data_IF_830917126481
#
_entry.id   IF_830917126481
#
_cell.length_a   1.000
_cell.length_b   1.000
_cell.length_c   1.000
_cell.angle_alpha   90.00
_cell.angle_beta   90.00
_cell.angle_gamma   90.00
#
_symmetry.space_group_name_H-M   'P 1'
#
loop_
_entity.id
_entity.type
_entity.pdbx_description
1 polymer ?
#
# COMPACT_ATOMS: atom_id res chain seq x y z
N UNK A 1 -57.17 11.62 -13.63
CA UNK A 1 -56.43 11.92 -12.59
C UNK A 1 -55.23 12.35 -12.24
N UNK A 2 -55.17 13.32 -11.28
CA UNK A 2 -53.69 14.00 -11.41
C UNK A 2 -52.56 13.63 -11.05
N UNK A 3 -51.51 13.71 -11.72
CA UNK A 3 -50.46 13.71 -11.75
C UNK A 3 -49.36 13.54 -10.44
N UNK A 4 -49.60 14.28 -9.45
CA UNK A 4 -49.26 14.60 -7.97
C UNK A 4 -49.51 12.98 -7.55
N UNK A 5 -51.22 12.39 -7.41
CA UNK A 5 -51.45 11.85 -6.55
C UNK A 5 -50.77 10.45 -7.06
N UNK A 6 -50.89 10.62 -8.00
CA UNK A 6 -49.72 8.92 -8.51
C UNK A 6 -48.34 8.98 -8.32
N UNK A 7 -47.33 10.35 -7.87
CA UNK A 7 -46.28 10.16 -7.75
C UNK A 7 -46.09 9.85 -6.14
N UNK A 8 -46.94 10.69 -5.22
CA UNK A 8 -47.29 10.02 -3.83
C UNK A 8 -47.14 8.87 -3.41
N UNK A 9 -48.19 8.10 -4.58
CA UNK A 9 -48.29 6.55 -4.17
C UNK A 9 -47.02 5.52 -4.73
N UNK A 10 -46.75 6.23 -5.88
CA UNK A 10 -45.00 5.23 -6.05
C UNK A 10 -44.30 5.20 -5.04
N UNK A 11 -43.82 6.65 -4.74
CA UNK A 11 -42.64 6.79 -3.37
C UNK A 11 -43.38 6.21 -2.05
N UNK A 12 -44.57 6.11 -1.69
CA UNK A 12 -45.16 5.26 -0.66
C UNK A 12 -44.36 3.39 -1.01
N UNK A 13 -44.57 3.20 -2.18
CA UNK A 13 -44.60 2.12 -2.08
C UNK A 13 -42.74 1.27 -2.50
N UNK A 14 -42.24 2.86 -2.86
CA UNK A 14 -40.72 2.53 -2.64
C UNK A 14 -40.10 2.05 -0.98
N UNK A 15 -40.69 3.09 -0.29
CA UNK A 15 -40.25 3.13 1.20
C UNK A 15 -40.94 1.86 2.06
N UNK A 16 -41.77 1.27 2.00
CA UNK A 16 -42.37 0.00 2.11
C UNK A 16 -41.65 -1.16 1.57
N UNK A 17 -41.21 -1.38 0.73
CA UNK A 17 -39.81 -2.23 0.05
C UNK A 17 -39.00 -2.03 0.71
N UNK A 18 -38.57 -0.86 0.88
CA UNK A 18 -37.06 -0.92 1.71
C UNK A 18 -37.01 -0.99 3.01
N UNK A 19 -38.39 -1.60 3.72
CA UNK A 19 -38.05 -1.58 5.26
C UNK A 19 -38.81 -3.30 5.34
N UNK A 20 -38.78 -3.51 4.20
CA UNK A 20 -38.79 -5.44 4.64
C UNK A 20 -37.57 -6.03 4.34
N UNK A 21 -36.62 -5.96 3.50
CA UNK A 21 -35.19 -5.92 3.54
C UNK A 21 -34.41 -6.25 4.95
N UNK A 22 -34.68 -5.56 6.35
CA UNK A 22 -34.03 -5.52 7.14
C UNK A 22 -33.89 -6.86 8.02
N UNK A 23 -34.40 -7.77 8.08
CA UNK A 23 -34.86 -8.87 8.83
C UNK A 23 -34.69 -10.36 7.97
N UNK A 24 -33.36 -10.50 8.15
CA UNK A 24 -32.80 -12.20 8.12
C UNK A 24 -31.39 -12.29 7.89
N UNK A 25 -30.26 -12.21 8.88
CA UNK A 25 -29.28 -12.74 8.39
C UNK A 25 -29.40 -13.03 10.28
N UNK A 26 -29.36 -14.46 10.32
CA UNK A 26 -29.31 -15.24 11.70
C UNK A 26 -28.18 -16.00 10.92
N UNK A 27 -26.85 -15.28 11.76
CA UNK A 27 -25.45 -15.69 11.31
C UNK A 27 -25.74 -16.90 12.21
N UNK A 28 -25.42 -18.07 12.34
CA UNK A 28 -25.63 -19.60 12.73
C UNK A 28 -24.19 -19.82 13.28
N UNK A 29 -24.31 -19.60 14.35
CA UNK A 29 -23.01 -20.09 15.43
C UNK A 29 -22.49 -21.53 15.46
N UNK A 30 -21.28 -21.05 14.64
CA UNK A 30 -20.50 -22.57 14.39
C UNK A 30 -19.87 -23.19 15.96
N UNK A 31 -21.10 -24.27 15.94
CA UNK A 31 -20.52 -24.65 17.42
C UNK A 31 -19.30 -25.54 17.23
N UNK A 32 -18.75 -25.17 18.37
CA UNK A 32 -17.35 -26.40 19.03
C UNK A 32 -17.88 -27.67 18.47
N UNK A 33 -16.33 -28.14 17.92
CA UNK A 33 -15.95 -29.40 17.55
C UNK A 33 -14.73 -29.60 18.58
N UNK A 34 -15.32 -30.43 19.37
CA UNK A 34 -14.23 -31.14 20.56
C UNK A 34 -14.07 -32.24 20.43
N UNK A 35 -13.40 -33.07 19.46
CA UNK A 35 -13.09 -34.22 19.48
C UNK A 35 -11.38 -33.76 19.79
N UNK A 36 -11.00 -34.36 21.34
CA UNK A 36 -11.08 -35.84 22.12
C UNK A 36 -10.14 -36.98 20.91
N UNK A 37 -9.33 -36.40 20.89
CA UNK A 37 -8.25 -38.25 20.63
C UNK A 37 -7.14 -37.99 21.84
N UNK A 38 -7.50 -38.84 22.43
CA UNK A 38 -6.14 -39.67 23.04
C UNK A 38 -5.53 -40.63 22.19
N UNK A 39 -4.41 -40.31 21.71
CA UNK A 39 -3.63 -41.61 21.22
C UNK A 39 -2.70 -41.11 21.46
N UNK A 40 -2.13 -41.65 22.72
CA UNK A 40 -0.41 -42.30 22.88
C UNK A 40 0.42 -42.88 21.55
N UNK A 41 1.42 -41.90 21.44
CA UNK A 41 2.88 -42.43 20.89
C UNK A 41 4.25 -41.92 21.08
N UNK A 42 4.53 -42.18 21.85
CA UNK A 42 5.59 -42.13 21.97
C UNK A 42 6.65 -42.46 20.62
N UNK A 43 7.42 -41.85 20.08
CA UNK A 43 8.38 -41.78 19.01
C UNK A 43 9.42 -40.50 19.95
N UNK A 44 10.74 -41.27 20.23
CA UNK A 44 11.61 -40.45 20.24
C UNK A 44 12.28 -40.31 19.01
N UNK A 45 12.47 -39.05 18.67
CA UNK A 45 13.18 -38.60 16.90
C UNK A 45 13.93 -37.17 18.25
N UNK A 46 15.37 -37.84 18.27
CA UNK A 46 16.42 -36.58 18.26
C UNK A 46 16.78 -35.76 17.09
N UNK A 47 16.09 -34.99 17.19
CA UNK A 47 16.45 -33.68 15.94
C UNK A 47 16.95 -32.64 16.39
N UNK A 48 18.54 -32.92 15.99
CA UNK A 48 19.55 -31.99 16.10
C UNK A 48 19.41 -30.62 15.86
N UNK A 49 18.76 -29.88 15.82
CA UNK A 49 18.95 -28.71 15.35
C UNK A 49 19.99 -27.83 15.72
N UNK A 50 21.42 -27.92 15.39
CA UNK A 50 22.10 -27.04 14.97
C UNK A 50 22.13 -26.35 13.36
N UNK A 51 21.59 -25.06 13.44
CA UNK A 51 21.42 -24.49 12.64
C UNK A 51 21.49 -22.63 13.04
N UNK A 52 22.85 -22.66 13.73
CA UNK A 52 22.94 -21.47 14.17
C UNK A 52 23.22 -20.05 13.00
N UNK A 53 21.72 -19.62 12.69
CA UNK A 53 22.13 -18.32 11.50
C UNK A 53 22.47 -17.17 12.10
N UNK A 54 23.73 -17.30 12.08
CA UNK A 54 25.26 -16.34 12.34
C UNK A 54 24.39 -15.01 11.41
N UNK A 55 23.63 -14.25 11.51
CA UNK A 55 23.55 -13.28 10.75
C UNK A 55 24.44 -12.31 11.54
N UNK A 56 25.67 -11.74 10.39
CA UNK A 56 26.78 -10.77 10.89
C UNK A 56 25.74 -9.13 10.51
N UNK A 57 25.82 -8.77 10.98
CA UNK A 57 25.27 -7.17 10.91
C UNK A 57 26.33 -6.21 10.66
N UNK A 58 27.14 -6.33 9.75
CA UNK A 58 28.04 -5.10 9.27
C UNK A 58 27.53 -3.87 9.99
N UNK A 59 28.37 -3.18 10.91
CA UNK A 59 28.44 -2.91 12.07
C UNK A 59 29.29 -1.41 11.17
N UNK A 60 28.10 -0.76 10.74
CA UNK A 60 29.00 0.41 10.31
C UNK A 60 29.32 1.88 11.68
N UNK A 61 30.38 1.80 12.20
CA UNK A 61 31.07 2.67 13.29
C UNK A 61 30.66 3.99 12.78
N UNK A 62 29.80 4.73 13.48
CA UNK A 62 29.94 6.13 13.72
C UNK A 62 29.00 5.79 14.82
N UNK A 63 30.19 6.14 15.86
CA UNK A 63 30.02 6.27 17.45
C UNK A 63 29.36 7.59 17.45
N UNK A 64 28.00 8.04 17.85
CA UNK A 64 27.28 8.37 18.67
C UNK A 64 27.28 8.02 19.57
N UNK A 65 27.44 8.69 20.82
CA UNK A 65 27.68 8.79 22.28
C UNK A 65 26.71 7.74 22.61
N UNK A 66 27.02 6.62 22.75
CA UNK A 66 26.37 5.65 23.49
C UNK A 66 25.84 6.08 24.86
N UNK A 67 24.26 6.28 25.19
CA UNK A 67 23.63 7.20 26.28
C UNK A 67 23.83 5.92 27.56
N UNK A 68 24.37 6.33 28.72
CA UNK A 68 24.20 5.49 29.49
C UNK A 68 22.93 4.42 29.59
N UNK A 69 24.06 3.37 30.19
CA UNK A 69 23.20 2.07 30.40
C UNK A 69 22.23 2.05 31.34
N UNK A 70 21.35 2.26 31.65
CA UNK A 70 19.74 2.80 32.27
C UNK A 70 19.49 0.93 32.12
N UNK A 71 20.07 0.53 33.53
CA UNK A 71 19.13 -0.87 34.04
C UNK A 71 17.72 -0.90 34.11
N UNK A 72 16.87 -1.85 33.68
CA UNK A 72 15.69 -2.08 34.10
C UNK A 72 14.73 -1.51 32.88
N UNK A 73 13.96 -1.54 32.75
CA UNK A 73 12.54 -0.80 31.94
C UNK A 73 12.87 0.51 31.51
N UNK A 74 13.48 0.82 30.09
CA UNK A 74 13.78 2.27 29.82
C UNK A 74 12.99 2.34 28.05
N UNK A 75 12.57 3.33 27.76
CA UNK A 75 12.31 3.65 26.26
C UNK A 75 13.40 3.75 25.38
N UNK A 76 13.30 2.66 24.38
CA UNK A 76 13.89 2.47 23.56
C UNK A 76 13.19 3.17 21.77
N UNK A 77 12.67 3.97 22.38
CA UNK A 77 11.86 4.45 21.03
C UNK A 77 10.44 4.73 21.32
N UNK A 78 9.94 5.62 20.93
CA UNK A 78 8.28 5.99 21.44
C UNK A 78 7.30 5.27 21.20
N UNK A 79 7.20 3.78 20.63
CA UNK A 79 6.68 3.08 20.72
C UNK A 79 7.17 1.50 21.49
N UNK A 80 8.25 1.62 21.87
CA UNK A 80 8.88 0.42 22.69
C UNK A 80 9.80 0.38 23.81
N UNK A 81 9.29 -0.34 24.50
CA UNK A 81 10.75 -0.54 25.79
C UNK A 81 11.31 -1.93 26.03
N UNK A 82 12.64 -1.65 26.48
CA UNK A 82 13.14 -2.41 26.85
C UNK A 82 13.48 -2.93 28.55
N UNK A 83 13.84 -3.82 28.92
CA UNK A 83 14.52 -4.26 30.04
C UNK A 83 15.86 -4.81 29.66
N UNK A 84 16.58 -4.11 30.61
CA UNK A 84 18.09 -4.65 30.42
C UNK A 84 18.75 -4.77 31.79
N UNK A 85 19.69 -5.47 31.75
CA UNK A 85 20.74 -6.04 32.74
C UNK A 85 21.72 -4.77 33.19
N UNK A 86 22.22 -4.96 34.03
CA UNK A 86 23.85 -4.25 34.14
C UNK A 86 24.78 -4.28 33.04
N UNK A 87 25.00 -5.60 32.75
CA UNK A 87 25.98 -5.48 31.39
C UNK A 87 25.02 -5.37 30.16
N UNK A 88 23.90 -4.67 30.23
CA UNK A 88 23.11 -3.56 28.85
C UNK A 88 22.29 -4.95 27.84
N UNK A 89 22.70 -6.03 28.28
CA UNK A 89 21.97 -7.23 27.50
C UNK A 89 20.30 -6.58 27.85
N UNK A 90 19.60 -6.87 26.46
CA UNK A 90 18.15 -6.63 26.71
C UNK A 90 17.58 -7.74 26.79
N UNK A 91 16.66 -7.95 27.61
CA UNK A 91 16.40 -9.72 28.56
C UNK A 91 14.67 -9.34 27.68
N UNK A 92 13.84 -8.42 27.67
CA UNK A 92 12.17 -8.22 27.04
C UNK A 92 12.50 -7.09 25.98
N UNK A 93 11.88 -6.96 25.04
CA UNK A 93 11.12 -5.72 24.51
C UNK A 93 9.55 -5.69 24.46
N UNK A 94 8.96 -4.76 24.50
CA UNK A 94 7.30 -5.01 24.91
C UNK A 94 7.10 -3.50 24.27
N UNK A 95 6.40 -3.78 23.03
CA UNK A 95 5.46 -2.69 22.34
C UNK A 95 4.44 -1.85 23.56
N UNK A 96 4.62 -0.33 23.35
CA UNK A 96 3.28 0.07 24.25
C UNK A 96 2.56 0.50 22.92
N UNK A 97 1.25 0.49 24.12
CA UNK A 97 -0.06 0.45 23.40
C UNK A 97 -0.53 2.27 23.08
N UNK A 98 0.37 2.64 23.10
CA UNK A 98 -0.01 4.32 22.86
C UNK A 98 1.51 4.96 22.74
N UNK A 99 1.88 5.24 23.82
CA UNK A 99 3.59 5.71 23.63
C UNK A 99 4.19 5.11 24.89
N UNK A 100 5.76 4.85 24.84
CA UNK A 100 6.49 5.03 25.77
C UNK A 100 7.14 6.06 26.21
N UNK A 101 6.72 6.23 27.53
CA UNK A 101 7.66 7.85 28.49
C UNK A 101 7.97 7.52 29.80
N UNK A 102 8.96 7.97 30.20
CA UNK A 102 10.39 7.57 31.27
C UNK A 102 10.00 6.18 31.51
N UNK A 103 10.50 5.17 30.63
CA UNK A 103 10.45 3.67 30.57
C UNK A 103 9.21 2.86 31.16
N UNK A 104 7.87 3.81 30.72
CA UNK A 104 6.64 3.30 31.09
C UNK A 104 6.21 3.24 30.29
N UNK A 105 5.26 2.20 29.70
CA UNK A 105 3.82 2.03 28.28
C UNK A 105 2.64 3.00 28.89
N UNK A 106 2.30 4.10 28.49
CA UNK A 106 0.85 4.30 28.78
C UNK A 106 -0.01 3.89 28.06
N UNK A 107 -1.07 3.80 29.07
CA UNK A 107 -2.50 3.15 29.29
C UNK A 107 -3.44 4.80 28.19
N UNK A 108 -3.77 4.33 27.00
CA UNK A 108 -5.00 5.53 26.47
C UNK A 108 -5.59 6.23 27.41
N UNK A 109 -5.69 6.00 29.21
CA UNK A 109 -6.52 6.64 30.35
C UNK A 109 -5.66 7.59 30.72
N UNK A 110 -4.21 7.20 30.72
CA UNK A 110 -3.36 8.14 31.47
C UNK A 110 -2.62 9.43 30.48
N UNK A 111 -2.49 8.84 29.14
CA UNK A 111 -1.89 10.06 28.25
C UNK A 111 -2.96 11.39 28.07
N UNK A 112 -2.90 12.35 28.44
CA UNK A 112 -3.35 13.56 28.45
C UNK A 112 -3.08 14.31 27.02
N UNK A 113 -2.50 12.85 26.41
CA UNK A 113 -2.57 13.21 24.74
C UNK A 113 -3.37 13.51 24.11
N UNK A 114 -4.27 14.58 23.95
CA UNK A 114 -5.22 15.09 22.92
C UNK A 114 -4.45 14.89 21.40
N UNK A 115 -5.23 14.20 20.64
CA UNK A 115 -4.85 14.03 19.34
C UNK A 115 -5.65 14.80 18.57
N UNK A 116 -5.82 15.58 17.84
CA UNK A 116 -6.89 16.11 16.72
C UNK A 116 -6.54 15.62 15.55
N UNK A 117 -8.08 14.78 15.12
CA UNK A 117 -7.92 14.31 14.56
C UNK A 117 -7.74 14.79 12.41
N UNK A 118 -7.31 14.11 11.65
CA UNK A 118 -6.73 14.74 10.49
C UNK A 118 -5.79 13.96 10.16
N UNK A 119 -5.20 14.54 8.94
CA UNK A 119 -3.99 13.93 7.81
C UNK A 119 -3.29 14.78 8.60
N UNK A 120 -2.11 13.91 8.89
CA UNK A 120 -0.76 14.64 9.45
C UNK A 120 0.08 13.58 8.66
N UNK A 121 1.68 14.22 9.15
CA UNK A 121 2.61 13.81 8.45
C UNK A 121 3.39 12.59 10.48
N UNK A 122 3.53 11.18 10.05
CA UNK A 122 3.98 10.34 10.51
C UNK A 122 6.12 10.19 10.48
N UNK A 123 6.26 10.87 11.04
CA UNK A 123 7.78 10.89 10.86
C UNK A 123 8.18 11.81 9.04
N UNK A 124 9.17 11.41 8.83
CA UNK A 124 9.51 11.91 7.63
C UNK A 124 8.96 11.49 5.98
N UNK A 125 8.87 10.10 6.24
CA UNK A 125 8.58 9.73 4.77
C UNK A 125 7.33 9.43 4.56
N UNK A 126 5.92 9.30 5.53
CA UNK A 126 4.64 9.08 5.88
C UNK A 126 3.82 10.12 6.35
N UNK A 127 2.37 9.79 5.42
CA UNK A 127 1.11 10.35 5.90
C UNK A 127 0.28 9.54 6.61
N UNK A 128 -0.58 10.17 7.63
CA UNK A 128 -1.54 9.35 7.37
C UNK A 128 -2.84 10.25 8.09
N UNK A 129 -3.81 9.46 8.35
CA UNK A 129 -5.44 10.15 9.26
C UNK A 129 -4.98 9.57 10.50
N UNK A 130 -4.67 10.44 11.74
CA UNK A 130 -4.76 10.50 12.75
C UNK A 130 -6.32 10.47 13.19
N UNK A 131 -6.26 9.64 14.25
CA UNK A 131 -7.93 9.41 14.61
C UNK A 131 -7.70 10.25 16.30
N UNK A 132 -9.02 10.72 16.65
CA UNK A 132 -9.02 11.22 18.18
C UNK A 132 -8.26 10.41 19.02
N UNK A 133 -8.19 8.77 19.28
CA UNK A 133 -7.14 8.24 19.83
C UNK A 133 -5.83 7.64 19.71
N UNK A 134 -5.33 8.92 18.67
CA UNK A 134 -4.06 8.92 18.17
C UNK A 134 -3.51 8.07 17.33
N UNK A 135 -4.72 6.98 17.08
CA UNK A 135 -4.11 5.75 16.10
C UNK A 135 -3.85 6.15 14.86
N UNK A 136 -3.55 5.66 13.61
CA UNK A 136 -3.50 6.12 12.59
C UNK A 136 -4.46 5.14 11.62
N UNK A 137 -4.48 5.35 10.35
CA UNK A 137 -5.35 5.10 9.52
C UNK A 137 -5.09 5.56 8.06
N UNK A 138 -5.26 5.44 6.92
CA UNK A 138 -5.13 5.55 5.71
C UNK A 138 -3.50 5.96 5.45
N UNK A 139 -2.78 5.50 5.86
CA UNK A 139 -1.26 5.77 5.66
C UNK A 139 -0.78 5.81 4.47
N UNK A 140 -0.25 6.72 4.06
CA UNK A 140 0.11 6.86 2.40
C UNK A 140 2.28 7.50 2.46
N UNK A 141 2.59 6.82 2.30
CA UNK A 141 4.86 6.65 1.90
C UNK A 141 4.40 8.17 0.75
N UNK A 142 5.08 9.01 1.80
CA UNK A 142 5.42 9.93 0.48
C UNK A 142 6.92 9.85 0.22
N UNK A 143 7.30 9.53 -0.55
CA UNK A 143 8.66 9.40 -1.45
C UNK A 143 9.44 10.48 -1.39
N UNK A 144 8.94 11.80 -1.51
CA UNK A 144 9.46 13.01 -1.56
C UNK A 144 9.80 13.92 0.05
N UNK A 145 9.45 12.82 0.86
CA UNK A 145 8.74 13.31 2.54
C UNK A 145 7.55 14.01 2.63
N UNK A 146 7.76 14.50 3.59
CA UNK A 146 6.33 14.83 4.31
C UNK A 146 6.49 15.92 5.27
N UNK A 147 6.13 17.27 4.79
CA UNK A 147 5.88 18.36 5.62
C UNK A 147 4.58 19.12 5.34
N UNK A 148 4.33 20.06 6.86
CA UNK A 148 2.85 20.83 6.22
C UNK A 148 1.69 19.69 6.15
N UNK A 149 1.97 18.15 7.15
CA UNK A 149 0.81 17.68 6.59
C UNK A 149 0.28 16.58 5.71
N UNK A 150 1.24 17.08 4.11
CA UNK A 150 1.55 16.90 2.67
C UNK A 150 2.59 16.34 2.99
N UNK A 151 2.28 15.28 1.43
CA UNK A 151 3.39 14.53 1.08
C UNK A 151 4.02 15.53 -0.23
N UNK A 152 5.40 15.98 0.08
CA UNK A 152 6.09 16.59 -1.06
C UNK A 152 6.23 16.19 -2.31
N UNK A 153 5.73 16.65 -3.22
CA UNK A 153 6.17 16.16 -4.65
C UNK A 153 7.28 16.09 -5.04
N UNK A 154 7.87 15.35 -6.23
CA UNK A 154 8.96 14.82 -6.91
C UNK A 154 9.35 15.93 -7.17
N UNK A 155 10.50 16.70 -6.14
CA UNK A 155 11.99 17.74 -6.43
C UNK A 155 12.23 17.81 -7.51
N UNK A 156 11.42 18.85 -8.32
CA UNK A 156 11.80 19.52 -9.83
C UNK A 156 13.44 19.83 -10.28
N UNK A 157 14.05 18.78 -10.12
CA UNK A 157 15.33 18.28 -10.58
C UNK A 157 15.00 18.05 -12.33
N UNK A 158 15.47 19.41 -12.66
CA UNK A 158 16.00 19.41 -14.48
C UNK A 158 16.85 18.73 -14.40
N UNK A 159 16.86 17.57 -14.84
CA UNK A 159 17.76 16.41 -15.13
C UNK A 159 18.73 17.09 -15.89
N UNK A 160 19.87 18.13 -15.45
CA UNK A 160 20.87 18.49 -16.41
C UNK A 160 21.45 17.40 -16.85
N UNK A 161 20.92 16.98 -18.00
CA UNK A 161 21.29 16.06 -18.87
C UNK A 161 23.00 16.66 -19.41
N UNK A 162 23.71 16.05 -18.64
CA UNK A 162 25.18 16.46 -19.00
C UNK A 162 25.50 15.12 -20.12
N UNK A 163 25.16 15.69 -21.27
CA UNK A 163 25.75 15.09 -22.43
C UNK A 163 27.15 14.41 -22.48
N UNK A 164 27.33 13.45 -21.89
CA UNK A 164 28.99 12.65 -21.43
C UNK A 164 28.59 12.64 -23.13
N UNK A 165 29.54 13.62 -24.14
CA UNK A 165 30.55 13.09 -25.28
C UNK A 165 31.21 12.23 -24.86
N UNK A 166 30.56 11.25 -24.98
CA UNK A 166 32.29 9.79 -25.34
C UNK A 166 31.66 9.32 -26.51
N UNK A 167 32.67 9.69 -27.07
CA UNK A 167 32.68 9.58 -28.91
C UNK A 167 33.39 7.83 -28.42
N UNK A 168 32.84 7.35 -29.68
CA UNK A 168 33.26 5.91 -29.90
C UNK A 168 32.69 4.63 -29.78
N UNK A 169 31.38 3.81 -30.32
CA UNK A 169 31.88 3.41 -31.23
C UNK A 169 30.15 2.88 -31.44
N UNK A 170 30.17 3.29 -32.60
CA UNK A 170 29.35 2.35 -33.82
C UNK A 170 28.13 1.78 -33.74
N UNK A 171 27.64 1.61 -32.43
CA UNK A 171 26.46 0.80 -32.77
C UNK A 171 25.28 2.02 -33.59
N UNK A 172 24.22 1.16 -34.39
CA UNK A 172 23.15 1.85 -34.53
C UNK A 172 22.41 2.35 -33.84
N UNK A 173 22.04 3.56 -33.63
CA UNK A 173 21.26 4.38 -32.70
C UNK A 173 19.66 3.59 -32.56
N UNK A 174 19.68 2.71 -31.60
CA UNK A 174 17.68 1.94 -31.42
C UNK A 174 17.48 2.78 -31.63
N UNK A 175 16.60 3.39 -32.18
CA UNK A 175 14.80 3.82 -32.54
C UNK A 175 14.45 3.92 -31.26
N UNK A 176 14.17 5.44 -30.44
CA UNK A 176 14.19 5.57 -29.16
C UNK A 176 12.47 5.72 -28.84
N UNK A 177 11.53 5.00 -28.67
CA UNK A 177 9.79 4.65 -28.70
C UNK A 177 9.35 5.42 -27.92
N UNK A 178 8.75 6.42 -27.96
CA UNK A 178 8.58 7.16 -26.69
C UNK A 178 7.19 5.68 -26.26
N UNK A 179 7.62 6.44 -24.46
CA UNK A 179 6.70 5.77 -23.30
C UNK A 179 5.70 6.35 -22.75
N UNK A 180 4.29 5.72 -22.53
CA UNK A 180 3.04 6.94 -21.85
C UNK A 180 3.33 6.17 -20.44
N UNK A 181 2.48 6.84 -19.19
CA UNK A 181 1.95 6.26 -18.01
C UNK A 181 0.20 6.42 -18.06
N UNK A 182 -0.29 5.91 -17.77
CA UNK A 182 -1.85 6.11 -17.40
C UNK A 182 -1.92 5.12 -16.21
N UNK A 183 -3.11 5.50 -15.17
CA UNK A 183 -3.39 5.15 -14.01
C UNK A 183 -4.77 4.80 -14.30
N UNK A 184 -5.34 3.42 -13.22
CA UNK A 184 -6.25 2.85 -13.21
C UNK A 184 -7.74 3.92 -13.28
N UNK A 185 -8.31 3.46 -13.59
CA UNK A 185 -9.88 4.63 -13.88
C UNK A 185 -9.19 5.80 -14.65
N UNK A 186 -7.90 6.86 -15.34
CA UNK A 186 -7.52 7.96 -16.04
C UNK A 186 -8.18 7.06 -17.65
N UNK A 187 -8.83 8.23 -18.41
CA UNK A 187 -8.75 8.25 -19.67
C UNK A 187 -7.74 9.10 -20.44
N UNK A 188 -6.93 8.57 -21.50
CA UNK A 188 -6.46 9.46 -22.32
C UNK A 188 -6.92 9.52 -23.85
N UNK A 189 -7.25 10.72 -24.50
CA UNK A 189 -7.16 10.88 -25.88
C UNK A 189 -6.50 10.44 -26.46
N UNK A 190 -6.19 9.90 -28.08
CA UNK A 190 -5.40 9.40 -28.83
C UNK A 190 -6.18 9.83 -30.25
N UNK A 191 -4.79 10.07 -30.89
CA UNK A 191 -5.17 9.92 -32.43
C UNK A 191 -4.31 8.68 -33.34
N UNK A 192 -5.64 7.74 -33.29
CA UNK A 192 -5.56 6.92 -34.27
C UNK A 192 -6.19 6.89 -35.91
N UNK A 193 -5.23 7.16 -36.58
CA UNK A 193 -5.16 7.01 -37.69
C UNK A 193 -6.02 8.62 -38.66
N UNK A 194 -6.09 9.40 -37.64
CA UNK A 194 -6.93 10.92 -37.76
C UNK A 194 -8.24 10.96 -36.75
N UNK A 195 -8.32 9.65 -36.10
CA UNK A 195 -9.65 9.66 -35.30
C UNK A 195 -9.13 9.82 -33.70
N UNK A 196 -10.07 10.42 -33.59
CA UNK A 196 -9.78 10.40 -32.02
C UNK A 196 -10.65 9.35 -30.79
N UNK A 197 -9.48 8.88 -30.34
CA UNK A 197 -10.15 7.62 -29.48
C UNK A 197 -9.64 7.45 -27.81
N UNK A 198 -10.57 7.25 -27.48
CA UNK A 198 -10.52 7.10 -26.13
C UNK A 198 -10.09 5.98 -25.42
N UNK A 199 -8.32 5.85 -24.86
CA UNK A 199 -7.78 4.84 -24.55
C UNK A 199 -8.02 4.71 -22.56
N UNK A 200 -8.53 3.57 -22.15
CA UNK A 200 -8.32 3.43 -20.38
C UNK A 200 -7.74 1.97 -20.00
N UNK A 201 -7.23 2.17 -19.19
CA UNK A 201 -6.86 1.06 -18.29
C UNK A 201 -8.45 0.64 -17.38
N UNK A 202 -8.85 -0.85 -17.86
CA UNK A 202 -10.05 -0.60 -17.79
C UNK A 202 -10.29 -1.62 -16.36
N UNK A 203 -8.88 -2.66 -16.44
CA UNK A 203 -8.99 -3.58 -15.69
C UNK A 203 -7.38 -3.61 -14.78
N UNK A 204 -6.63 -3.79 -13.95
CA UNK A 204 -5.53 -3.97 -13.24
C UNK A 204 -5.11 -4.93 -12.53
N UNK A 205 -4.13 -5.83 -12.50
CA UNK A 205 -4.10 -6.44 -11.43
C UNK A 205 -2.55 -6.92 -11.13
N UNK A 206 -2.10 -7.61 -10.29
CA UNK A 206 -1.21 -7.88 -10.05
C UNK A 206 -0.38 -8.27 -11.34
N UNK A 207 0.90 -7.97 -11.91
CA UNK A 207 1.15 -8.41 -13.12
C UNK A 207 0.64 -8.82 -14.66
N UNK A 208 -0.58 -7.91 -14.58
CA UNK A 208 -1.40 -8.18 -15.84
C UNK A 208 -2.52 -7.01 -15.90
N UNK A 209 -2.65 -6.68 -17.11
CA UNK A 209 -3.80 -5.39 -17.41
C UNK A 209 -4.34 -5.69 -18.68
N UNK A 210 -5.55 -5.11 -18.49
CA UNK A 210 -6.55 -4.71 -19.92
C UNK A 210 -7.06 -3.67 -20.29
N UNK A 211 -6.52 -3.13 -21.56
CA UNK A 211 -6.98 -1.96 -21.83
C UNK A 211 -8.31 -1.67 -23.20
N UNK A 212 -8.65 -0.73 -22.67
CA UNK A 212 -9.85 -0.38 -23.53
C UNK A 212 -9.75 0.49 -24.51
N UNK A 213 -10.10 0.75 -26.24
CA UNK A 213 -10.18 1.80 -26.75
C UNK A 213 -11.40 2.16 -27.29
N UNK A 214 -12.07 3.48 -26.87
CA UNK A 214 -13.66 3.16 -26.87
C UNK A 214 -13.77 2.23 -26.35
N UNK A 215 -14.81 1.21 -27.11
CA UNK A 215 -15.98 0.41 -26.80
C UNK A 215 -15.38 -1.13 -27.00
N UNK A 216 -14.10 -1.57 -27.74
CA UNK A 216 -12.89 -2.43 -27.78
C UNK A 216 -12.48 -2.94 -26.65
N UNK A 217 -12.31 -4.04 -26.03
CA UNK A 217 -11.33 -4.69 -24.97
C UNK A 217 -10.14 -5.20 -26.02
N UNK A 218 -9.32 -5.42 -24.83
CA UNK A 218 -7.91 -6.20 -25.19
C UNK A 218 -8.38 -7.40 -24.38
N UNK A 219 -7.67 -8.50 -24.37
CA UNK A 219 -7.06 -9.58 -23.71
C UNK A 219 -6.15 -8.97 -22.35
N UNK A 220 -5.81 -9.99 -21.34
CA UNK A 220 -4.94 -9.86 -20.60
C UNK A 220 -3.59 -9.88 -21.04
N UNK A 221 -2.96 -9.00 -20.91
CA UNK A 221 -1.22 -8.48 -21.33
C UNK A 221 -0.73 -8.27 -19.53
N UNK A 222 0.71 -9.44 -19.66
CA UNK A 222 1.56 -9.14 -18.81
C UNK A 222 2.51 -8.16 -19.34
N UNK A 223 3.79 -7.46 -18.83
CA UNK A 223 4.80 -7.04 -19.27
C UNK A 223 5.90 -7.60 -20.55
N UNK A 224 5.85 -6.95 -21.22
CA UNK A 224 6.82 -7.29 -22.90
C UNK A 224 5.64 -8.09 -23.64
N UNK A 225 4.49 -8.21 -23.14
CA UNK A 225 3.27 -8.53 -24.52
C UNK A 225 2.73 -7.34 -24.62
N UNK A 226 2.19 -7.08 -25.87
CA UNK A 226 1.27 -6.28 -27.01
C UNK A 226 -0.23 -7.07 -27.26
N UNK A 227 -1.27 -5.94 -27.88
CA UNK A 227 -2.61 -5.97 -28.50
C UNK A 227 -2.57 -5.25 -29.60
N UNK A 228 -3.46 -5.92 -30.82
CA UNK A 228 -3.86 -4.72 -31.48
C UNK A 228 -4.98 -4.88 -31.59
N UNK A 229 -5.59 -3.32 -31.54
CA UNK A 229 -7.23 -3.29 -32.16
C UNK A 229 -7.30 -3.56 -32.93
N UNK A 230 -9.00 -3.44 -33.16
CA UNK A 230 -9.43 -3.46 -34.74
C UNK A 230 -9.00 -1.96 -35.68
N UNK A 231 -8.78 -1.11 -35.32
CA UNK A 231 -8.68 0.47 -35.23
C UNK A 231 -7.45 0.14 -36.19
N UNK A 232 -6.55 -0.51 -35.79
CA UNK A 232 -4.78 -0.90 -36.28
C UNK A 232 -3.71 -0.25 -34.42
N UNK A 233 -4.33 -0.02 -34.13
CA UNK A 233 -3.37 0.84 -32.76
C UNK A 233 -2.71 -0.53 -32.09
N UNK A 234 -1.37 -0.45 -32.03
CA UNK A 234 -0.66 -1.68 -31.24
C UNK A 234 0.02 -0.98 -30.07
N UNK A 235 -0.53 -1.24 -29.24
CA UNK A 235 -0.35 -0.93 -27.45
C UNK A 235 0.80 -2.16 -26.83
N UNK A 236 2.09 -1.54 -26.34
CA UNK A 236 2.86 -2.74 -25.76
C UNK A 236 3.02 -2.10 -24.38
N UNK A 237 2.77 -3.24 -23.83
CA UNK A 237 2.61 -2.88 -22.16
C UNK A 237 4.36 -3.30 -21.67
N UNK A 238 4.95 -2.20 -21.03
CA UNK A 238 6.58 -1.79 -20.87
C UNK A 238 6.70 -2.46 -19.16
N UNK A 239 5.84 -1.62 -18.39
CA UNK A 239 5.85 -2.18 -17.01
C UNK A 239 4.24 -2.13 -16.35
N UNK A 240 4.34 -2.71 -15.32
CA UNK A 240 3.10 -2.70 -14.90
C UNK A 240 3.07 -2.70 -13.08
N UNK A 241 2.82 -1.08 -12.36
CA UNK A 241 3.06 -0.96 -11.08
C UNK A 241 1.63 -1.33 -10.60
N UNK A 242 1.35 -2.39 -9.54
CA UNK A 242 0.40 -2.85 -8.70
C UNK A 242 0.78 -2.49 -7.71
N UNK A 243 -0.05 -1.91 -6.70
CA UNK A 243 -0.31 -2.02 -5.64
C UNK A 243 -1.89 -2.67 -4.89
N UNK A 244 -1.78 -3.78 -3.99
CA UNK A 244 -3.27 -4.14 -3.44
C UNK A 244 -3.78 -3.30 -2.59
N UNK A 245 -3.34 -2.53 -1.55
CA UNK A 245 -3.81 -1.87 -0.63
C UNK A 245 -4.77 -0.54 -1.34
N UNK A 246 -5.48 0.01 -0.45
CA UNK A 246 -5.80 0.83 -0.91
C UNK A 246 -5.43 2.40 -0.98
N UNK A 247 -5.67 3.31 -2.28
CA UNK A 247 -4.81 4.50 -2.42
C UNK A 247 -3.05 3.70 -3.00
N UNK A 248 -3.11 2.38 -2.77
CA UNK A 248 -1.93 1.52 -3.74
C UNK A 248 -1.66 2.80 -4.99
N UNK A 249 -0.53 2.72 -5.89
CA UNK A 249 -0.42 3.05 -7.06
C UNK A 249 -0.45 1.66 -7.74
N UNK A 250 -1.31 2.27 -9.02
CA UNK A 250 -1.89 1.19 -10.37
C UNK A 250 -1.62 2.34 -11.21
N UNK A 251 -0.95 1.81 -12.18
CA UNK A 251 -0.22 2.56 -13.54
C UNK A 251 0.15 1.16 -14.44
N UNK A 252 0.17 2.10 -15.30
CA UNK A 252 0.79 1.22 -16.81
C UNK A 252 1.78 2.14 -17.55
N UNK A 253 2.66 1.70 -17.37
CA UNK A 253 3.96 2.21 -18.66
C UNK A 253 3.89 1.21 -20.33
N UNK A 254 3.33 1.84 -21.12
CA UNK A 254 3.06 1.37 -22.24
C UNK A 254 3.84 2.37 -23.68
N UNK A 255 3.70 1.74 -24.55
CA UNK A 255 4.22 2.45 -26.04
C UNK A 255 3.37 1.89 -27.02
N UNK A 256 3.07 3.15 -28.09
CA UNK A 256 2.31 3.11 -29.19
C UNK A 256 3.37 2.53 -30.62
N UNK A 257 2.85 1.47 -31.14
CA UNK A 257 3.66 1.27 -31.96
C UNK A 257 2.47 0.70 -33.39
#
# INVERSE_FOLDING_TARGET
MDNKKVTIIILIFFISLFLIACTSLKINNLEDNKNNLDDNHTSDTEINVENAVTEKTDIINGETPQPDCIVGWSCIDFRHRANRLENCTVTKVETCPVVCDNGRCLSRARSNVTCTPGFKCKGEFLKGYQMEGCDWTSETKCEYGCSNNTCQPKPNITESTTSTTGSNTGQPAEPVIPTYIISQGQTVSIDVQGTQAILKVYNLEDGRVRFMLDAFKSDWLSEGQSNTFPQGLKINVKEIYFQSYQGGKREVRYSLG
#
